data_IF_139470780556
#
_entry.id   IF_139470780556
#
_cell.length_a   1.000
_cell.length_b   1.000
_cell.length_c   1.000
_cell.angle_alpha   90.00
_cell.angle_beta   90.00
_cell.angle_gamma   90.00
#
_symmetry.space_group_name_H-M   'P 1'
#
loop_
_entity.id
_entity.type
_entity.pdbx_description
1 polymer ?
#
# COMPACT_ATOMS: atom_id res chain seq x y z
N UNK A 1 14.72 -10.53 -42.38
CA UNK A 1 16.23 -10.19 -41.77
C UNK A 1 16.13 -8.76 -41.89
N UNK A 2 16.64 -8.19 -40.79
CA UNK A 2 16.74 -6.34 -40.79
C UNK A 2 18.11 -6.04 -41.00
N UNK A 3 18.74 -5.43 -41.70
CA UNK A 3 20.31 -4.95 -41.88
C UNK A 3 20.10 -3.22 -40.62
N UNK A 4 20.59 -3.55 -39.54
CA UNK A 4 21.43 -2.85 -38.67
C UNK A 4 22.27 -2.62 -38.83
N UNK A 5 23.50 -3.03 -39.27
CA UNK A 5 24.70 -2.69 -39.19
C UNK A 5 25.23 -3.38 -40.45
N UNK A 6 26.21 -2.50 -41.39
CA UNK A 6 27.11 -3.20 -42.99
C UNK A 6 27.48 -4.44 -42.43
N UNK A 7 26.98 -5.22 -43.08
CA UNK A 7 27.27 -6.85 -42.90
C UNK A 7 27.03 -7.46 -42.15
N UNK A 8 26.16 -7.18 -40.85
CA UNK A 8 25.54 -8.30 -39.83
C UNK A 8 23.96 -8.47 -39.98
N UNK A 9 23.43 -9.80 -40.12
CA UNK A 9 22.26 -10.08 -40.26
C UNK A 9 22.06 -10.62 -39.11
N UNK A 10 20.51 -10.17 -38.53
CA UNK A 10 20.19 -10.82 -37.00
C UNK A 10 18.57 -11.46 -37.56
N UNK A 11 18.36 -12.65 -36.85
CA UNK A 11 17.53 -12.99 -36.52
C UNK A 11 16.31 -12.24 -36.14
N UNK A 12 15.29 -12.09 -36.48
CA UNK A 12 13.85 -11.25 -36.59
C UNK A 12 13.20 -11.05 -34.86
N UNK A 13 13.49 -12.25 -34.24
CA UNK A 13 13.11 -13.02 -32.96
C UNK A 13 14.36 -12.73 -31.97
N UNK A 14 15.47 -12.17 -32.45
CA UNK A 14 16.58 -11.81 -30.95
C UNK A 14 16.25 -11.65 -29.86
N UNK A 15 16.97 -12.22 -28.83
CA UNK A 15 16.98 -11.68 -27.74
C UNK A 15 18.89 -11.06 -27.69
N UNK A 16 19.16 -9.56 -26.70
CA UNK A 16 20.02 -9.67 -26.08
C UNK A 16 20.31 -9.04 -24.61
N UNK A 17 21.23 -10.07 -24.44
CA UNK A 17 20.71 -10.27 -22.36
C UNK A 17 19.59 -10.28 -21.86
N UNK A 18 18.94 -10.62 -22.44
CA UNK A 18 17.48 -11.14 -22.55
C UNK A 18 16.26 -9.91 -22.97
N UNK A 19 16.69 -8.97 -23.46
CA UNK A 19 15.75 -7.95 -23.95
C UNK A 19 15.95 -8.23 -25.20
N UNK A 20 14.15 -8.42 -25.90
CA UNK A 20 14.22 -8.13 -27.27
C UNK A 20 14.80 -7.02 -27.97
N UNK A 21 15.51 -7.41 -29.17
CA UNK A 21 15.76 -6.53 -29.68
C UNK A 21 14.55 -5.95 -31.12
N UNK A 22 14.30 -6.39 -31.36
CA UNK A 22 13.14 -5.59 -32.50
C UNK A 22 11.56 -5.88 -32.18
N UNK A 23 10.94 -5.54 -32.52
CA UNK A 23 9.47 -5.46 -32.28
C UNK A 23 8.86 -6.92 -31.91
N UNK A 24 9.46 -7.53 -33.70
CA UNK A 24 8.80 -9.16 -33.82
C UNK A 24 9.24 -10.21 -32.74
N UNK A 25 10.27 -9.76 -31.92
CA UNK A 25 10.53 -10.70 -30.68
C UNK A 25 9.77 -9.97 -29.50
N UNK A 26 9.31 -9.37 -29.07
CA UNK A 26 8.36 -8.85 -27.92
C UNK A 26 7.47 -10.05 -27.36
N UNK A 27 6.46 -10.11 -28.47
CA UNK A 27 5.16 -11.27 -28.07
C UNK A 27 5.93 -12.52 -27.51
N UNK A 28 6.75 -13.24 -28.51
CA UNK A 28 7.32 -14.15 -27.62
C UNK A 28 8.06 -14.08 -26.26
N UNK A 29 8.56 -13.12 -26.15
CA UNK A 29 9.76 -12.98 -24.60
C UNK A 29 8.03 -12.46 -23.52
N UNK A 30 7.28 -11.96 -24.36
CA UNK A 30 6.20 -11.69 -23.06
C UNK A 30 5.33 -12.88 -22.61
N UNK A 31 4.91 -14.07 -24.03
CA UNK A 31 4.42 -15.14 -24.01
C UNK A 31 4.97 -16.03 -22.84
N UNK A 32 6.39 -16.08 -23.02
CA UNK A 32 7.28 -16.79 -21.94
C UNK A 32 7.19 -16.66 -20.42
N UNK A 33 7.27 -14.96 -20.52
CA UNK A 33 7.23 -14.63 -19.04
C UNK A 33 5.74 -14.66 -18.03
N UNK A 34 4.61 -14.69 -18.95
CA UNK A 34 2.98 -15.14 -18.96
C UNK A 34 3.37 -16.64 -18.50
N UNK A 35 3.71 -17.58 -19.13
CA UNK A 35 3.73 -18.74 -19.08
C UNK A 35 4.50 -18.68 -17.51
N UNK A 36 5.45 -18.30 -16.90
CA UNK A 36 6.15 -18.55 -16.13
C UNK A 36 5.48 -18.04 -14.95
N UNK A 37 4.75 -16.80 -14.87
CA UNK A 37 4.10 -16.22 -14.11
C UNK A 37 2.86 -17.04 -13.68
N UNK A 38 1.69 -17.86 -14.59
CA UNK A 38 0.93 -19.07 -14.25
C UNK A 38 1.61 -19.73 -13.30
N UNK A 39 2.74 -20.41 -13.82
CA UNK A 39 3.48 -21.10 -12.96
C UNK A 39 3.51 -21.24 -11.56
N UNK A 40 4.20 -19.78 -11.72
CA UNK A 40 4.58 -19.16 -10.28
C UNK A 40 3.49 -19.13 -9.30
N UNK A 41 2.28 -18.40 -10.13
CA UNK A 41 1.35 -18.00 -9.23
C UNK A 41 0.33 -19.70 -8.68
N UNK A 42 0.70 -20.48 -9.14
CA UNK A 42 0.07 -21.54 -8.81
C UNK A 42 0.79 -22.19 -7.64
N UNK A 43 1.99 -21.84 -7.69
CA UNK A 43 2.93 -22.31 -6.36
C UNK A 43 2.67 -21.13 -5.07
N UNK A 44 2.49 -20.15 -5.14
CA UNK A 44 1.97 -18.96 -4.00
C UNK A 44 0.57 -19.18 -3.04
N UNK A 45 -0.36 -19.60 -4.00
CA UNK A 45 -1.19 -20.53 -3.30
C UNK A 45 -0.96 -21.72 -2.42
N UNK A 46 -0.02 -22.51 -2.28
CA UNK A 46 1.27 -23.35 -1.20
C UNK A 46 1.40 -22.70 0.33
N UNK A 47 1.46 -21.32 0.25
CA UNK A 47 2.14 -20.25 1.30
C UNK A 47 1.48 -19.82 2.17
N UNK A 48 0.94 -19.03 3.06
CA UNK A 48 0.48 -18.74 3.95
C UNK A 48 -0.14 -16.93 2.56
N UNK A 49 -1.20 -16.47 2.67
CA UNK A 49 -1.33 -15.33 1.96
C UNK A 49 -0.44 -14.05 2.49
N UNK A 50 -0.22 -13.62 3.22
CA UNK A 50 0.60 -12.84 3.42
C UNK A 50 2.10 -12.86 2.85
N UNK A 51 2.69 -13.91 2.84
CA UNK A 51 3.86 -14.32 2.47
C UNK A 51 3.51 -14.44 0.79
N UNK A 52 2.83 -14.82 0.07
CA UNK A 52 1.97 -15.25 -1.16
C UNK A 52 2.30 -13.58 -1.38
N UNK A 53 1.40 -12.62 -0.73
CA UNK A 53 0.76 -11.23 -1.99
C UNK A 53 2.45 -10.96 -1.71
N UNK A 54 3.43 -10.93 -0.83
CA UNK A 54 4.36 -10.28 -0.79
C UNK A 54 5.48 -10.72 -1.47
N UNK A 55 5.58 -11.69 -1.67
CA UNK A 55 6.28 -12.28 -2.89
C UNK A 55 5.75 -11.76 -4.63
N UNK A 56 4.37 -12.01 -4.41
CA UNK A 56 3.49 -11.59 -5.95
C UNK A 56 3.94 -10.31 -6.53
N UNK A 57 3.75 -9.30 -5.05
CA UNK A 57 4.29 -7.55 -5.42
C UNK A 57 5.77 -7.97 -5.14
N UNK A 58 6.18 -8.06 -4.81
CA UNK A 58 7.90 -7.52 -4.45
C UNK A 58 8.86 -8.14 -5.39
N UNK A 59 8.27 -9.72 -6.07
CA UNK A 59 8.95 -10.62 -7.02
C UNK A 59 8.85 -10.75 -8.57
N UNK A 60 7.20 -11.03 -7.93
CA UNK A 60 6.51 -11.70 -9.96
C UNK A 60 5.37 -10.99 -10.48
N UNK A 61 5.25 -9.89 -10.13
CA UNK A 61 4.36 -8.79 -10.80
C UNK A 61 5.36 -7.85 -11.53
N UNK A 62 5.26 -6.63 -11.53
CA UNK A 62 6.38 -5.63 -11.90
C UNK A 62 7.67 -6.42 -11.93
N UNK A 63 8.12 -6.87 -10.83
CA UNK A 63 10.22 -6.95 -11.29
C UNK A 63 10.47 -8.05 -11.86
N UNK A 64 9.40 -8.57 -12.41
CA UNK A 64 9.16 -10.25 -13.09
C UNK A 64 9.59 -9.64 -14.78
N UNK A 65 8.67 -8.32 -14.94
CA UNK A 65 9.28 -7.98 -16.47
C UNK A 65 9.68 -6.21 -16.25
N UNK A 66 10.14 -5.94 -15.26
CA UNK A 66 10.57 -4.84 -15.17
C UNK A 66 11.42 -4.13 -16.07
N UNK A 67 12.45 -5.20 -16.24
CA UNK A 67 13.78 -5.33 -17.23
C UNK A 67 13.13 -4.64 -18.91
N UNK A 68 12.16 -5.84 -19.15
CA UNK A 68 11.80 -6.03 -20.58
C UNK A 68 11.08 -4.19 -21.02
N UNK A 69 10.15 -4.06 -19.95
CA UNK A 69 9.71 -2.82 -20.34
C UNK A 69 10.75 -1.51 -20.27
N UNK A 70 11.93 -1.79 -20.06
CA UNK A 70 12.72 -0.88 -19.68
C UNK A 70 13.52 -0.65 -20.98
N UNK A 71 14.09 -1.78 -21.52
CA UNK A 71 15.26 -2.30 -22.81
C UNK A 71 14.07 -2.05 -24.44
N UNK A 72 12.86 -2.81 -24.24
CA UNK A 72 12.77 -2.69 -25.47
C UNK A 72 10.52 -2.02 -25.50
N UNK A 73 10.11 -1.08 -26.33
CA UNK A 73 9.04 -0.35 -26.34
C UNK A 73 7.97 -1.33 -26.20
N UNK A 74 7.88 -2.45 -25.27
CA UNK A 74 6.28 -3.34 -24.92
C UNK A 74 5.51 -2.54 -25.01
N UNK A 75 4.58 -1.84 -24.82
CA UNK A 75 3.86 -0.42 -25.13
C UNK A 75 2.83 -0.91 -26.36
N UNK A 76 4.01 -1.30 -27.25
CA UNK A 76 3.08 -1.52 -28.93
C UNK A 76 2.37 -2.95 -28.55
N UNK A 77 2.49 -3.68 -27.65
CA UNK A 77 2.17 -5.26 -27.21
C UNK A 77 1.08 -5.19 -26.20
N UNK A 78 0.14 -4.14 -25.95
CA UNK A 78 -0.93 -3.89 -25.31
C UNK A 78 -1.90 -5.61 -24.50
N UNK A 79 -2.05 -6.47 -25.71
CA UNK A 79 -2.88 -7.60 -25.02
C UNK A 79 -1.97 -8.36 -24.15
N UNK A 80 -0.64 -8.78 -24.55
CA UNK A 80 0.47 -9.69 -24.01
C UNK A 80 0.53 -8.74 -22.61
N UNK A 81 0.83 -7.38 -22.30
CA UNK A 81 0.41 -7.12 -21.27
C UNK A 81 -0.60 -6.90 -19.80
N UNK A 82 -1.50 -6.98 -20.56
CA UNK A 82 -3.04 -6.72 -20.27
C UNK A 82 -3.41 -8.52 -19.95
N UNK A 83 -2.33 -9.44 -20.55
CA UNK A 83 -2.65 -10.71 -20.56
C UNK A 83 -1.94 -11.12 -19.30
N UNK A 84 -0.94 -10.57 -19.25
CA UNK A 84 0.03 -10.68 -17.67
C UNK A 84 -0.73 -10.13 -16.47
N UNK A 85 -1.13 -8.86 -16.15
CA UNK A 85 -2.03 -8.30 -15.32
C UNK A 85 -3.16 -8.72 -14.88
N UNK A 86 -3.70 -9.68 -15.96
CA UNK A 86 -4.72 -10.56 -15.87
C UNK A 86 -4.65 -11.81 -14.66
N UNK A 87 -3.38 -12.62 -15.36
CA UNK A 87 -2.76 -13.58 -14.08
C UNK A 87 -2.23 -12.96 -13.25
N UNK A 88 -1.97 -11.64 -12.89
CA UNK A 88 -1.59 -10.88 -11.54
C UNK A 88 -2.54 -10.78 -10.44
N UNK A 89 -4.06 -10.26 -11.52
CA UNK A 89 -5.37 -9.93 -10.92
C UNK A 89 -5.93 -11.30 -9.98
N UNK A 90 -5.92 -12.76 -10.97
CA UNK A 90 -6.50 -13.46 -10.42
C UNK A 90 -5.36 -13.98 -9.21
N UNK A 91 -4.56 -14.14 -9.53
CA UNK A 91 -3.89 -14.66 -8.42
C UNK A 91 -3.84 -13.55 -6.75
N UNK A 92 -3.71 -12.23 -7.17
CA UNK A 92 -3.85 -11.29 -5.88
C UNK A 92 -5.66 -11.65 -5.26
N UNK A 93 -6.39 -12.03 -6.36
CA UNK A 93 -7.78 -12.20 -5.73
C UNK A 93 -8.19 -13.67 -5.17
N UNK A 94 -7.23 -14.25 -5.35
CA UNK A 94 -7.07 -16.19 -4.49
C UNK A 94 -6.43 -16.04 -3.61
N UNK A 95 -5.67 -15.29 -3.65
CA UNK A 95 -4.55 -14.90 -2.22
C UNK A 95 -5.01 -14.28 -1.38
N UNK A 96 -6.16 -13.13 -1.54
CA UNK A 96 -6.57 -12.44 -0.72
C UNK A 96 -8.22 -12.76 -0.40
N UNK A 97 -8.65 -13.52 -0.64
CA UNK A 97 -9.75 -14.09 -1.12
C UNK A 97 -10.93 -13.25 -1.46
N UNK A 98 -10.53 -12.30 -2.05
CA UNK A 98 -11.97 -10.99 -2.32
C UNK A 98 -11.97 -11.26 -4.37
N UNK A 99 -13.31 -10.94 -4.67
CA UNK A 99 -13.49 -10.82 -5.92
C UNK A 99 -12.59 -9.42 -6.30
N UNK A 100 -11.80 -9.61 -7.50
CA UNK A 100 -11.11 -8.25 -8.07
C UNK A 100 -12.06 -7.94 -9.08
N UNK A 101 -13.15 -7.08 -8.97
CA UNK A 101 -13.99 -6.25 -10.01
C UNK A 101 -12.78 -4.97 -10.46
N UNK A 102 -13.49 -4.89 -11.21
CA UNK A 102 -12.90 -3.43 -11.71
C UNK A 102 -11.96 -2.14 -11.45
N UNK A 103 -12.80 -1.85 -9.84
CA UNK A 103 -12.42 -0.91 -9.42
C UNK A 103 -11.87 -1.27 -8.05
N UNK A 104 -11.83 -2.93 -7.63
CA UNK A 104 -11.00 -3.15 -6.33
C UNK A 104 -9.41 -3.39 -7.22
N UNK A 105 -9.94 -3.41 -8.51
CA UNK A 105 -7.99 -4.39 -9.28
C UNK A 105 -7.75 -2.63 -9.27
N UNK A 106 -8.39 -1.72 -10.08
CA UNK A 106 -7.70 -0.05 -9.87
C UNK A 106 -7.53 0.15 -8.44
N UNK A 107 -7.79 0.12 -8.11
CA UNK A 107 -7.66 0.44 -6.16
C UNK A 107 -5.92 -0.02 -6.16
N UNK A 108 -5.94 -2.00 -5.95
CA UNK A 108 -5.01 -2.51 -5.79
C UNK A 108 -3.95 -2.75 -6.51
N UNK A 109 -4.08 -1.73 -8.05
CA UNK A 109 -2.78 -1.78 -9.11
C UNK A 109 -1.78 -0.16 -8.17
N UNK A 110 -2.65 0.49 -7.58
CA UNK A 110 -1.90 1.63 -7.56
C UNK A 110 -0.71 1.58 -6.32
N UNK A 111 0.45 2.28 -6.02
CA UNK A 111 1.34 2.54 -4.74
C UNK A 111 0.44 2.48 -3.49
N UNK A 112 1.12 1.61 -2.52
CA UNK A 112 0.87 1.56 -1.46
C UNK A 112 0.39 2.78 0.02
N UNK A 113 1.02 3.96 -1.08
CA UNK A 113 1.45 5.26 -0.67
C UNK A 113 -0.52 5.85 -1.01
N UNK A 114 -1.03 5.27 -1.60
CA UNK A 114 -2.60 5.68 -2.49
C UNK A 114 -3.36 4.43 -1.69
N UNK A 115 -3.19 3.84 -0.77
CA UNK A 115 -4.43 3.42 -0.14
C UNK A 115 -4.42 1.42 -0.72
N UNK A 116 -3.40 1.12 -1.41
CA UNK A 116 -3.66 0.15 -2.36
C UNK A 116 -3.11 -0.98 -1.78
N UNK A 117 -2.47 -2.05 -2.82
CA UNK A 117 -1.17 -3.39 -2.29
C UNK A 117 -0.04 -2.78 -2.97
N UNK A 118 0.17 -2.42 -3.82
CA UNK A 118 1.36 -1.80 -4.39
C UNK A 118 1.28 -2.93 -6.00
N UNK A 119 0.86 -4.03 -6.10
CA UNK A 119 0.69 -4.98 -7.44
C UNK A 119 0.17 -4.42 -8.38
N UNK A 120 1.62 -3.23 -8.92
CA UNK A 120 1.32 -2.65 -10.52
C UNK A 120 1.26 -3.35 -11.49
N UNK A 121 0.21 -2.18 -12.13
CA UNK A 121 0.12 -2.80 -13.31
C UNK A 121 0.88 -2.57 -14.46
N UNK A 122 1.81 -3.78 -15.63
CA UNK A 122 2.73 -3.41 -16.19
C UNK A 122 2.52 -2.87 -17.58
N UNK A 123 0.92 -2.73 -17.90
CA UNK A 123 0.38 -2.38 -18.87
C UNK A 123 0.81 -0.75 -19.05
N UNK A 124 0.35 -0.48 -17.53
CA UNK A 124 0.41 1.29 -17.09
C UNK A 124 2.10 1.34 -17.22
N UNK A 125 2.95 0.99 -16.85
CA UNK A 125 4.40 0.93 -16.59
C UNK A 125 5.13 1.27 -17.48
N UNK A 126 4.71 0.62 -18.74
CA UNK A 126 5.31 0.10 -20.04
C UNK A 126 6.13 1.72 -20.55
N UNK A 127 5.18 2.48 -20.57
CA UNK A 127 5.45 3.84 -20.77
C UNK A 127 6.52 5.28 -20.56
N UNK A 128 6.12 4.60 -18.89
CA UNK A 128 7.18 5.09 -18.11
C UNK A 128 8.52 4.25 -18.32
N UNK A 129 8.46 3.54 -17.82
CA UNK A 129 9.76 2.50 -18.10
C UNK A 129 10.34 2.70 -18.96
N UNK A 130 10.05 2.52 -19.77
CA UNK A 130 10.81 2.70 -21.72
C UNK A 130 11.15 4.11 -21.46
N UNK A 131 10.06 4.92 -21.46
CA UNK A 131 10.96 6.90 -21.68
C UNK A 131 11.74 6.99 -20.85
N UNK A 132 11.43 6.72 -19.79
CA UNK A 132 12.65 7.02 -18.49
C UNK A 132 14.78 6.43 -18.87
N UNK A 133 13.72 4.95 -19.45
CA UNK A 133 15.08 4.06 -19.75
C UNK A 133 15.99 4.71 -21.04
N UNK A 134 15.36 5.40 -22.34
CA UNK A 134 16.03 5.98 -23.41
C UNK A 134 16.58 7.09 -23.04
N UNK A 135 15.71 7.72 -21.74
CA UNK A 135 16.41 9.19 -21.45
C UNK A 135 17.50 9.56 -20.35
N UNK A 136 17.81 7.75 -19.55
CA UNK A 136 19.00 7.73 -19.08
C UNK A 136 20.06 7.34 -19.83
N UNK A 137 19.94 6.66 -20.80
CA UNK A 137 20.84 6.33 -21.42
C UNK A 137 20.89 6.74 -22.95
N UNK A 138 20.43 8.07 -22.73
CA UNK A 138 20.44 9.58 -23.94
C UNK A 138 21.99 9.97 -23.90
N UNK A 139 22.67 10.66 -23.51
CA UNK A 139 24.16 10.83 -23.31
C UNK A 139 24.79 9.47 -23.92
N UNK A 140 25.08 8.82 -24.00
CA UNK A 140 25.51 7.21 -24.05
C UNK A 140 25.04 6.69 -25.50
N UNK A 141 24.16 7.25 -25.65
CA UNK A 141 23.55 6.43 -26.96
C UNK A 141 23.88 8.18 -27.59
N UNK A 142 24.06 8.86 -27.91
CA UNK A 142 24.81 10.18 -28.71
C UNK A 142 26.28 9.77 -28.78
N UNK A 143 27.18 9.53 -27.78
CA UNK A 143 28.59 9.28 -27.82
C UNK A 143 29.04 7.87 -28.60
N UNK A 144 27.68 7.06 -28.55
CA UNK A 144 28.04 5.55 -29.83
C UNK A 144 27.59 5.84 -30.76
N UNK A 145 26.65 6.77 -31.19
CA UNK A 145 26.11 6.96 -32.57
C UNK A 145 25.72 8.40 -32.86
N UNK A 146 26.99 9.43 -32.88
CA UNK A 146 26.36 11.18 -32.86
C UNK A 146 25.36 11.45 -33.82
N UNK A 147 25.08 10.51 -34.69
CA UNK A 147 24.41 11.29 -36.00
C UNK A 147 22.57 10.76 -35.37
N UNK A 148 22.62 10.05 -34.41
CA UNK A 148 21.05 9.63 -34.17
C UNK A 148 20.27 10.69 -33.42
N UNK A 149 19.03 11.22 -34.09
CA UNK A 149 18.12 11.49 -33.40
C UNK A 149 17.30 11.10 -32.76
N UNK A 150 17.48 10.95 -31.28
CA UNK A 150 17.04 10.57 -29.82
C UNK A 150 15.56 10.98 -29.74
N UNK A 151 15.41 12.03 -30.37
CA UNK A 151 14.43 12.83 -29.90
C UNK A 151 13.07 12.35 -30.86
N UNK A 152 13.25 11.90 -32.30
CA UNK A 152 12.83 11.58 -33.01
C UNK A 152 12.22 9.75 -32.79
N UNK A 153 13.04 9.15 -31.90
CA UNK A 153 12.57 7.84 -31.68
C UNK A 153 11.62 7.88 -30.60
N UNK A 154 11.78 9.11 -29.68
CA UNK A 154 10.86 9.07 -28.19
C UNK A 154 9.89 10.02 -28.16
N UNK A 155 9.80 10.31 -29.76
CA UNK A 155 8.70 11.12 -29.69
C UNK A 155 7.13 10.51 -30.02
N UNK A 156 7.16 9.45 -30.54
CA UNK A 156 5.67 8.76 -30.51
C UNK A 156 5.36 8.68 -29.19
N UNK A 157 6.19 7.91 -28.55
CA UNK A 157 6.24 7.22 -26.81
C UNK A 157 6.17 7.95 -25.93
N UNK A 158 6.56 9.63 -26.32
CA UNK A 158 5.73 10.94 -25.67
C UNK A 158 4.58 11.33 -26.18
N UNK A 159 4.58 11.21 -27.22
CA UNK A 159 3.03 11.76 -27.73
C UNK A 159 1.54 10.80 -27.14
N UNK A 160 2.10 8.95 -27.23
CA UNK A 160 1.05 8.42 -26.50
C UNK A 160 0.97 8.14 -24.69
N UNK A 161 2.55 8.76 -24.05
CA UNK A 161 1.64 9.15 -23.14
C UNK A 161 1.52 10.16 -22.35
N UNK A 162 1.29 11.61 -23.11
CA UNK A 162 0.42 12.28 -23.24
C UNK A 162 -1.19 12.39 -23.00
N UNK A 163 -1.29 11.80 -24.23
CA UNK A 163 -2.73 11.09 -24.56
C UNK A 163 -3.11 10.31 -23.39
N UNK A 164 -2.21 9.61 -22.55
CA UNK A 164 -2.74 8.77 -21.41
C UNK A 164 -2.71 9.13 -20.41
N UNK A 165 -1.66 10.01 -20.33
CA UNK A 165 -1.98 11.09 -18.50
C UNK A 165 -2.81 12.04 -18.46
N UNK A 166 -2.94 12.57 -19.70
CA UNK A 166 -3.76 13.99 -20.30
C UNK A 166 -3.18 15.13 -19.15
N UNK A 167 -1.59 14.94 -19.46
CA UNK A 167 -0.30 16.06 -19.36
C UNK A 167 0.93 16.05 -19.60
N UNK A 168 1.42 17.09 -19.82
CA UNK A 168 2.67 17.48 -20.54
C UNK A 168 3.52 16.56 -19.79
N UNK A 169 4.70 16.36 -20.55
CA UNK A 169 6.39 15.44 -20.34
C UNK A 169 6.92 16.05 -18.83
N UNK A 170 7.60 15.30 -17.99
CA UNK A 170 7.96 15.79 -17.34
C UNK A 170 9.66 16.86 -17.29
N UNK A 171 9.77 17.66 -16.74
CA UNK A 171 11.01 18.42 -17.47
C UNK A 171 12.10 17.86 -17.37
N UNK A 172 12.85 18.23 -18.57
CA UNK A 172 13.85 17.33 -18.86
C UNK A 172 14.83 17.20 -17.80
N UNK A 173 15.33 17.58 -16.93
CA UNK A 173 16.11 17.01 -15.70
C UNK A 173 15.27 15.80 -15.11
N UNK A 174 13.91 15.31 -15.07
CA UNK A 174 13.52 14.58 -14.36
C UNK A 174 13.07 13.47 -15.35
N UNK A 175 13.66 13.56 -16.64
CA UNK A 175 12.83 12.52 -17.99
C UNK A 175 13.82 10.92 -17.36
N UNK A 176 14.87 11.40 -16.93
CA UNK A 176 15.48 9.57 -16.53
C UNK A 176 14.94 9.27 -15.17
N UNK A 177 13.92 9.99 -15.02
CA UNK A 177 13.60 9.36 -13.57
C UNK A 177 12.06 8.89 -13.76
N UNK A 178 11.62 7.12 -14.06
CA UNK A 178 10.83 6.42 -13.95
C UNK A 178 9.49 7.44 -12.95
N UNK A 179 9.36 7.05 -11.85
CA UNK A 179 8.64 7.85 -10.88
C UNK A 179 7.93 9.32 -11.39
N UNK A 180 8.67 10.36 -12.20
CA UNK A 180 7.98 11.40 -13.04
C UNK A 180 7.16 11.35 -13.95
N UNK A 181 6.99 10.33 -14.68
CA UNK A 181 6.51 9.71 -15.78
C UNK A 181 5.36 8.41 -15.40
N UNK A 182 5.25 8.28 -13.90
CA UNK A 182 4.47 7.65 -13.82
C UNK A 182 3.44 8.03 -12.82
N UNK A 183 3.97 8.54 -12.13
CA UNK A 183 3.14 9.38 -10.50
C UNK A 183 1.89 10.34 -11.66
N UNK A 184 2.02 10.70 -12.39
CA UNK A 184 0.73 11.64 -13.06
C UNK A 184 -0.21 10.51 -13.50
N UNK A 185 -0.14 8.98 -13.86
CA UNK A 185 -0.78 8.57 -14.27
C UNK A 185 -1.25 7.56 -12.81
N UNK A 186 -1.05 7.52 -12.10
CA UNK A 186 -1.23 6.93 -10.28
C UNK A 186 -2.27 8.21 -9.86
N UNK A 187 -1.67 9.62 -9.90
CA UNK A 187 -2.91 9.98 -9.20
C UNK A 187 -4.20 10.67 -9.92
N UNK A 188 -4.36 10.38 -11.09
CA UNK A 188 -5.20 10.20 -12.18
C UNK A 188 -6.18 9.07 -12.07
N UNK A 189 -5.33 8.09 -11.73
CA UNK A 189 -6.57 6.79 -11.31
C UNK A 189 -6.91 6.67 -9.87
N UNK A 190 -6.15 7.56 -8.95
CA UNK A 190 -6.73 7.73 -7.85
C UNK A 190 -7.81 8.62 -7.49
N UNK A 191 -7.29 9.67 -8.36
CA UNK A 191 -8.86 10.77 -8.50
C UNK A 191 -9.86 9.70 -8.70
N UNK A 192 -9.43 9.13 -9.78
CA UNK A 192 -11.49 8.43 -10.19
C UNK A 192 -11.94 7.42 -9.55
N UNK A 193 -11.21 7.06 -8.64
CA UNK A 193 -11.41 6.38 -7.52
C UNK A 193 -12.05 7.18 -6.72
N UNK A 194 -11.58 8.03 -5.76
CA UNK A 194 -12.39 9.21 -5.18
C UNK A 194 -13.25 9.85 -5.82
N UNK A 195 -13.52 10.09 -6.98
CA UNK A 195 -14.80 10.85 -7.49
C UNK A 195 -16.13 9.90 -7.88
N UNK A 196 -16.02 7.94 -8.09
CA UNK A 196 -16.28 7.31 -8.27
C UNK A 196 -16.79 6.99 -6.27
N UNK A 197 -16.67 7.28 -5.75
CA UNK A 197 -16.82 6.85 -4.17
C UNK A 197 -18.04 7.45 -3.51
N UNK A 198 -18.55 6.77 -2.73
CA UNK A 198 -18.96 7.25 -1.71
C UNK A 198 -18.98 8.01 -0.26
N UNK A 199 -18.93 9.14 0.22
CA UNK A 199 -18.76 9.81 1.35
C UNK A 199 -17.79 8.69 2.21
N UNK A 200 -18.30 7.71 2.59
CA UNK A 200 -18.04 6.72 2.97
C UNK A 200 -16.53 5.72 2.75
N UNK A 201 -17.08 5.42 1.11
CA UNK A 201 -15.72 4.72 0.68
C UNK A 201 -14.34 5.83 0.37
N UNK A 202 -15.04 7.48 0.04
CA UNK A 202 -14.08 8.29 0.03
C UNK A 202 -12.95 8.41 1.55
N UNK A 203 -14.02 8.35 2.66
CA UNK A 203 -13.21 8.50 3.92
C UNK A 203 -12.06 7.31 4.09
N UNK A 204 -12.16 6.21 3.94
CA UNK A 204 -11.37 5.11 3.42
C UNK A 204 -10.69 4.81 2.61
N UNK A 205 -10.82 5.37 1.78
CA UNK A 205 -9.39 5.16 0.70
C UNK A 205 -8.61 6.51 1.03
N UNK A 206 -8.65 7.56 1.67
CA UNK A 206 -7.79 8.50 2.41
C UNK A 206 -7.16 8.03 3.54
N UNK A 207 -8.03 7.59 4.55
CA UNK A 207 -7.54 6.94 5.54
C UNK A 207 -6.52 6.03 5.31
N UNK A 208 -6.43 4.80 4.43
CA UNK A 208 -6.04 4.02 4.20
C UNK A 208 -4.25 4.49 3.26
N UNK A 209 -4.58 5.84 2.93
CA UNK A 209 -3.33 6.43 1.96
C UNK A 209 -2.86 7.06 3.32
N UNK A 210 -3.05 7.31 4.42
CA UNK A 210 -2.31 7.90 4.96
C UNK A 210 -0.85 7.60 5.23
N UNK A 211 0.17 8.15 5.95
CA UNK A 211 1.61 8.10 6.03
C UNK A 211 1.25 6.60 6.83
N UNK A 212 2.46 5.88 6.59
CA UNK A 212 2.40 4.34 7.44
C UNK A 212 1.23 3.57 7.39
N UNK A 213 -0.15 3.50 7.34
CA UNK A 213 -1.50 3.02 6.88
C UNK A 213 -1.05 1.93 6.30
N UNK A 214 -0.36 1.76 5.63
CA UNK A 214 0.40 0.60 4.47
C UNK A 214 1.25 -0.18 5.01
N UNK A 215 2.00 0.49 5.83
CA UNK A 215 3.63 0.07 5.99
C UNK A 215 3.21 -1.46 6.61
N UNK A 216 2.80 -2.09 6.75
CA UNK A 216 2.37 -3.57 6.88
C UNK A 216 2.99 -4.44 5.71
N UNK A 217 2.31 -3.86 4.94
CA UNK A 217 2.45 -4.39 3.16
C UNK A 217 3.94 -4.90 2.54
N UNK A 218 4.50 -3.40 3.07
CA UNK A 218 5.90 -3.49 3.03
C UNK A 218 7.03 -4.36 3.99
N UNK A 219 6.33 -4.39 5.31
CA UNK A 219 7.55 -5.53 6.28
C UNK A 219 7.48 -6.45 5.70
N UNK A 220 8.64 -7.09 5.92
CA UNK A 220 9.08 -8.64 5.99
C UNK A 220 7.74 -9.76 6.90
N UNK A 221 7.19 -10.40 5.98
CA UNK A 221 6.26 -11.18 7.02
C UNK A 221 6.65 -12.71 7.50
N UNK A 222 7.42 -12.62 8.85
CA UNK A 222 8.24 -13.34 9.44
C UNK A 222 7.85 -13.34 10.94
N UNK A 223 7.12 -14.95 11.35
CA UNK A 223 6.87 -14.56 12.25
C UNK A 223 7.68 -14.62 13.52
N UNK A 224 8.93 -14.85 13.50
CA UNK A 224 10.17 -14.19 14.72
C UNK A 224 10.32 -13.11 15.28
N UNK A 225 9.40 -12.10 13.67
CA UNK A 225 9.71 -10.50 14.13
C UNK A 225 8.07 -10.04 14.10
N UNK A 226 7.45 -10.98 14.30
CA UNK A 226 6.10 -10.44 14.66
C UNK A 226 5.06 -9.67 13.45
N UNK A 227 5.56 -10.25 12.77
CA UNK A 227 5.37 -9.39 11.33
C UNK A 227 4.00 -10.01 10.39
N UNK A 228 3.99 -11.60 10.90
CA UNK A 228 3.26 -12.97 9.86
C UNK A 228 2.19 -12.37 10.55
N UNK A 229 0.74 -12.28 9.83
CA UNK A 229 -0.39 -12.07 9.67
C UNK A 229 -1.05 -13.75 9.41
N UNK A 230 -1.72 -14.09 10.43
CA UNK A 230 -2.45 -15.34 9.79
C UNK A 230 -3.25 -15.18 8.74
N UNK A 231 -3.40 -15.73 7.63
CA UNK A 231 -4.29 -16.38 6.45
C UNK A 231 -5.71 -15.17 6.30
N UNK A 232 -6.56 -15.76 7.82
CA UNK A 232 -7.45 -14.94 7.95
C UNK A 232 -7.80 -13.14 8.13
N UNK A 233 -6.64 -12.63 9.37
CA UNK A 233 -6.45 -11.79 9.52
C UNK A 233 -5.95 -11.14 8.57
N UNK A 234 -5.26 -11.71 7.65
CA UNK A 234 -4.77 -10.46 6.44
C UNK A 234 -5.74 -10.37 5.29
N UNK A 235 -6.37 -11.76 5.09
CA UNK A 235 -7.26 -11.57 4.21
C UNK A 235 -8.40 -10.47 3.92
N UNK A 236 -8.85 -10.30 5.73
CA UNK A 236 -9.80 -9.34 6.14
C UNK A 236 -8.94 -8.21 6.15
N UNK A 237 -7.96 -7.79 6.48
CA UNK A 237 -6.94 -6.65 5.99
C UNK A 237 -6.88 -5.88 5.29
N UNK A 238 -6.81 -7.23 4.04
CA UNK A 238 -6.75 -6.76 2.65
C UNK A 238 -8.23 -5.93 2.34
N UNK A 239 -9.02 -6.99 2.26
CA UNK A 239 -10.42 -6.67 2.18
C UNK A 239 -11.20 -5.19 2.63
N UNK A 240 -10.79 -5.00 3.98
CA UNK A 240 -11.15 -3.83 4.22
C UNK A 240 -10.26 -2.48 3.87
N UNK A 241 -8.92 -2.83 3.35
CA UNK A 241 -8.15 -1.63 3.23
C UNK A 241 -8.79 -1.47 1.73
N UNK A 242 -9.11 -2.54 1.14
CA UNK A 242 -9.78 -2.26 -0.81
C UNK A 242 -10.86 -1.54 -0.83
N UNK A 243 -11.43 -2.09 0.21
CA UNK A 243 -13.18 -1.55 0.33
C UNK A 243 -13.92 -2.61 -0.35
N UNK A 244 -13.78 -4.36 -0.24
CA UNK A 244 -14.02 -5.13 -1.41
C UNK A 244 -14.93 -5.57 -0.13
N UNK A 245 -15.98 -6.48 -1.18
CA UNK A 245 -16.96 -7.42 -0.52
C UNK A 245 -16.19 -8.39 0.11
N UNK A 246 -16.38 -8.40 1.12
CA UNK A 246 -15.66 -9.82 2.46
C UNK A 246 -16.53 -10.88 2.57
N UNK A 247 -17.95 -10.57 3.09
CA UNK A 247 -19.02 -11.63 3.28
C UNK A 247 -20.59 -11.14 3.07
N UNK A 248 -20.76 -12.38 3.06
CA UNK A 248 -22.78 -12.23 2.76
C UNK A 248 -23.45 -11.15 3.91
N UNK A 249 -24.29 -10.53 3.93
CA UNK A 249 -25.40 -9.64 4.40
C UNK A 249 -25.87 -10.60 5.55
N UNK A 250 -25.73 -10.06 6.50
CA UNK A 250 -26.27 -11.08 7.79
C UNK A 250 -26.63 -10.53 8.82
N UNK A 251 -27.42 -11.15 9.93
CA UNK A 251 -27.81 -9.87 11.32
C UNK A 251 -26.81 -10.34 12.28
N UNK A 252 -26.37 -9.35 12.63
CA UNK A 252 -25.17 -9.94 13.74
C UNK A 252 -25.57 -9.83 14.96
N UNK A 253 -25.01 -10.62 16.00
CA UNK A 253 -25.41 -10.65 17.58
C UNK A 253 -25.60 -10.04 18.20
N UNK A 254 -25.67 -8.78 18.15
CA UNK A 254 -26.13 -7.01 18.11
C UNK A 254 -27.18 -6.76 17.96
N UNK A 255 -27.96 -7.61 16.82
CA UNK A 255 -29.17 -7.31 16.59
C UNK A 255 -28.61 -6.58 15.70
N UNK A 256 -28.04 -5.88 14.79
CA UNK A 256 -27.33 -5.22 13.84
C UNK A 256 -27.17 -5.67 12.38
N UNK A 257 -27.77 -4.92 11.21
CA UNK A 257 -27.68 -5.58 10.03
C UNK A 257 -26.09 -5.36 9.59
N UNK A 258 -25.02 -6.48 8.94
CA UNK A 258 -23.88 -6.34 8.47
C UNK A 258 -24.31 -6.40 6.96
N UNK A 259 -23.69 -5.19 6.43
CA UNK A 259 -23.63 -5.48 5.07
C UNK A 259 -22.42 -6.20 4.76
N UNK A 260 -22.17 -5.77 3.07
CA UNK A 260 -21.17 -7.06 2.40
C UNK A 260 -19.82 -6.77 2.34
N UNK A 261 -19.46 -5.08 3.16
CA UNK A 261 -18.25 -4.85 3.55
C UNK A 261 -17.60 -5.50 4.52
N UNK A 262 -18.64 -5.61 5.67
CA UNK A 262 -18.06 -6.53 6.83
C UNK A 262 -17.49 -5.75 8.13
N UNK A 263 -17.82 -4.45 8.13
CA UNK A 263 -16.67 -3.15 8.95
C UNK A 263 -18.05 -3.01 10.16
N UNK A 264 -18.77 -3.58 10.49
CA UNK A 264 -19.67 -3.93 11.79
C UNK A 264 -18.85 -4.40 13.26
N UNK A 265 -17.93 -5.17 11.99
CA UNK A 265 -16.95 -5.85 13.50
C UNK A 265 -15.77 -4.91 14.10
N UNK A 266 -15.39 -3.95 13.45
CA UNK A 266 -14.99 -2.56 13.78
C UNK A 266 -15.29 -2.09 15.01
N UNK A 267 -16.79 -1.60 14.99
CA UNK A 267 -17.00 -1.30 16.06
C UNK A 267 -18.46 -1.55 16.69
N UNK A 268 -18.66 -2.86 16.35
CA UNK A 268 -19.30 -3.42 17.63
C UNK A 268 -18.94 -4.26 18.70
N UNK A 269 -19.85 -4.00 19.96
CA UNK A 269 -19.76 -4.16 21.38
C UNK A 269 -19.77 -5.58 21.44
N UNK A 270 -20.13 -6.26 20.96
CA UNK A 270 -19.64 -7.53 21.24
C UNK A 270 -19.28 -8.62 20.33
N UNK A 271 -18.27 -7.81 19.29
CA UNK A 271 -17.02 -8.18 18.68
C UNK A 271 -16.02 -8.85 19.83
N UNK A 272 -15.39 -9.57 19.57
CA UNK A 272 -14.31 -10.31 20.72
C UNK A 272 -13.28 -9.92 20.10
N UNK A 273 -13.10 -9.29 19.10
CA UNK A 273 -11.79 -8.75 18.42
C UNK A 273 -11.50 -7.49 19.04
N UNK A 274 -12.43 -6.87 19.77
CA UNK A 274 -12.17 -5.45 20.57
C UNK A 274 -11.18 -5.66 21.20
N UNK A 275 -11.34 -7.40 22.72
CA UNK A 275 -10.49 -7.48 23.78
C UNK A 275 -9.21 -7.67 22.96
N UNK A 276 -8.91 -8.25 21.80
CA UNK A 276 -7.61 -8.88 21.49
C UNK A 276 -6.61 -7.86 20.47
N UNK A 277 -7.51 -6.85 20.16
CA UNK A 277 -7.07 -6.03 19.78
C UNK A 277 -5.91 -5.05 20.28
N UNK A 278 -6.63 -4.35 21.61
CA UNK A 278 -6.34 -3.76 22.62
C UNK A 278 -5.11 -4.10 23.10
N UNK A 279 -4.66 -5.81 24.07
CA UNK A 279 -3.58 -5.58 24.62
C UNK A 279 -2.82 -5.74 23.00
N UNK A 280 -3.02 -6.44 22.16
CA UNK A 280 -1.60 -6.79 21.08
C UNK A 280 -1.13 -4.98 20.90
N UNK A 281 -1.91 -4.14 20.68
CA UNK A 281 -1.54 -2.56 20.31
C UNK A 281 -0.72 -2.09 21.49
N UNK A 282 -1.06 -2.39 22.85
CA UNK A 282 -0.27 -1.95 24.03
C UNK A 282 0.64 -2.86 23.97
N UNK A 283 0.99 -3.97 24.02
CA UNK A 283 2.57 -5.08 23.92
C UNK A 283 2.97 -4.21 22.67
N UNK A 284 2.92 -3.95 21.72
CA UNK A 284 3.71 -3.51 20.57
C UNK A 284 4.20 -1.92 21.42
N UNK A 285 3.54 -0.93 21.41
CA UNK A 285 4.05 0.29 21.96
C UNK A 285 5.13 -0.21 23.37
N UNK A 286 4.86 -1.23 24.58
CA UNK A 286 5.21 -1.64 25.17
C UNK A 286 7.09 -2.36 24.89
N UNK A 287 6.65 -3.16 24.00
CA UNK A 287 8.13 -3.52 23.41
C UNK A 287 8.77 -2.76 22.34
N UNK A 288 8.09 -1.34 22.27
CA UNK A 288 9.10 -0.38 21.35
C UNK A 288 9.75 0.52 22.39
N UNK A 289 8.97 0.86 23.26
CA UNK A 289 9.60 1.59 24.73
C UNK A 289 11.29 0.57 24.98
N UNK A 290 10.53 -0.69 25.58
CA UNK A 290 12.04 -1.75 25.89
C UNK A 290 13.21 -1.53 24.88
N UNK A 291 12.76 -1.60 23.45
CA UNK A 291 13.94 -1.57 22.81
C UNK A 291 14.52 0.11 22.56
N UNK A 292 13.78 0.90 22.53
CA UNK A 292 14.10 1.92 23.02
C UNK A 292 15.13 2.28 24.38
N UNK A 293 15.42 1.24 25.53
CA UNK A 293 15.84 0.92 26.89
C UNK A 293 14.85 1.73 27.56
N UNK A 294 13.88 2.01 27.19
CA UNK A 294 12.59 3.04 28.69
C UNK A 294 12.03 2.04 28.80
N UNK A 295 12.74 1.36 30.13
CA UNK A 295 11.71 1.03 31.06
C UNK A 295 10.41 1.01 31.48
N UNK A 296 9.45 0.15 31.05
CA UNK A 296 7.72 0.47 31.59
C UNK A 296 7.17 -0.41 32.15
N UNK A 297 6.27 -0.38 32.72
CA UNK A 297 4.93 -1.29 33.38
C UNK A 297 3.69 -1.11 32.49
N UNK A 298 2.91 -2.54 32.47
CA UNK A 298 1.42 -2.29 31.93
C UNK A 298 0.77 -2.53 32.69
N UNK A 299 -0.35 -1.95 32.43
CA UNK A 299 -1.86 -2.00 33.32
C UNK A 299 -1.38 -1.53 34.94
N UNK A 300 -0.24 -0.14 35.44
CA UNK A 300 0.15 -0.02 36.57
C UNK A 300 -1.33 0.27 37.62
N UNK A 301 -0.98 -0.16 38.77
CA UNK A 301 -2.12 0.09 39.64
C UNK A 301 -2.11 1.21 40.71
N UNK A 302 -2.90 2.22 40.74
CA UNK A 302 -2.73 3.02 41.98
C UNK A 302 -2.08 4.75 41.43
N UNK A 303 -1.70 5.29 40.34
CA UNK A 303 -1.52 5.91 39.80
C UNK A 303 -2.40 6.97 39.97
N UNK A 304 -3.89 6.93 40.07
CA UNK A 304 -4.31 8.03 40.35
C UNK A 304 -5.52 7.55 41.32
N UNK A 305 -5.18 8.64 42.55
CA UNK A 305 -5.35 8.76 43.71
C UNK A 305 -7.50 8.84 43.58
N UNK A 306 -8.23 7.92 43.95
CA UNK A 306 -9.65 7.92 44.22
C UNK A 306 -10.35 7.79 42.73
N UNK A 307 -9.71 7.27 41.41
CA UNK A 307 -10.75 6.57 40.94
C UNK A 307 -10.23 5.45 40.25
N UNK A 308 -10.84 4.24 39.81
CA UNK A 308 -10.60 3.10 39.07
C UNK A 308 -10.04 3.29 37.91
N UNK A 309 -9.58 4.01 37.58
CA UNK A 309 -8.57 4.10 36.60
C UNK A 309 -7.38 3.77 36.39
N UNK A 310 -6.99 2.77 35.65
CA UNK A 310 -6.28 1.86 35.18
C UNK A 310 -5.59 2.48 33.58
N UNK A 311 -4.88 3.30 33.42
CA UNK A 311 -3.93 3.53 32.30
C UNK A 311 -3.24 2.25 31.72
N UNK A 312 -3.04 2.27 30.30
CA UNK A 312 -2.14 0.92 29.87
C UNK A 312 -0.77 0.83 29.99
N UNK A 313 -0.02 1.69 30.40
CA UNK A 313 1.33 1.64 30.65
C UNK A 313 1.35 3.01 31.12
N UNK A 314 2.97 2.78 31.38
CA UNK A 314 3.63 3.75 32.62
C UNK A 314 5.21 3.74 32.12
N UNK A 315 5.95 4.68 32.45
CA UNK A 315 7.53 4.52 32.37
C UNK A 315 8.14 4.18 33.99
N UNK A 316 8.89 3.88 33.80
CA UNK A 316 9.46 3.87 35.57
C UNK A 316 10.54 4.66 35.57
N UNK A 317 11.29 5.46 34.20
CA UNK A 317 12.30 6.43 34.44
C UNK A 317 11.35 7.87 33.88
N UNK A 318 11.98 9.29 34.56
CA UNK A 318 11.37 10.02 33.64
C UNK A 318 11.53 10.20 32.22
N UNK A 319 9.98 10.93 31.89
CA UNK A 319 10.62 11.06 30.23
C UNK A 319 10.37 12.10 29.80
N UNK A 320 9.99 13.53 30.71
CA UNK A 320 10.31 14.81 30.30
C UNK A 320 10.39 15.74 31.95
N UNK A 321 11.18 16.85 31.93
CA UNK A 321 11.00 17.38 33.26
C UNK A 321 10.72 16.78 34.51
N UNK A 322 11.27 15.36 34.47
CA UNK A 322 11.38 14.86 36.07
C UNK A 322 10.25 13.97 36.06
N UNK A 323 8.95 13.88 35.08
CA UNK A 323 8.20 13.26 35.36
C UNK A 323 7.24 11.75 34.44
N UNK A 324 7.22 11.27 34.81
CA UNK A 324 7.21 9.94 33.99
C UNK A 324 5.88 9.87 33.14
N UNK A 325 5.44 9.29 31.80
CA UNK A 325 4.77 9.02 30.72
C UNK A 325 3.81 8.00 31.39
N UNK A 326 2.30 8.36 30.88
CA UNK A 326 1.64 7.12 31.58
C UNK A 326 0.93 7.53 29.86
N UNK A 327 0.30 6.25 29.66
CA UNK A 327 -0.22 6.21 28.32
C UNK A 327 -1.24 4.87 28.23
N UNK A 328 -2.33 5.64 27.52
CA UNK A 328 -3.16 5.11 27.47
C UNK A 328 -3.96 4.41 25.67
N UNK A 329 -3.96 3.52 25.40
CA UNK A 329 -3.87 3.04 23.80
C UNK A 329 -5.83 3.03 23.69
N UNK A 330 -5.44 3.53 22.01
CA UNK A 330 -7.23 3.11 21.60
C UNK A 330 -7.13 2.87 20.40
N UNK A 331 -8.50 2.20 20.04
CA UNK A 331 -8.72 1.62 18.54
C UNK A 331 -9.32 2.07 18.10
N UNK A 332 -9.88 3.21 17.16
CA UNK A 332 -11.39 3.80 16.95
C UNK A 332 -11.68 3.42 15.51
N UNK A 333 -13.35 3.36 15.39
CA UNK A 333 -13.46 2.86 13.94
C UNK A 333 -13.76 4.11 13.13
N UNK A 334 -12.63 4.50 11.90
CA UNK A 334 -12.29 5.61 11.12
C UNK A 334 -13.63 6.23 10.40
N UNK A 335 -15.05 5.03 9.86
CA UNK A 335 -15.43 5.32 9.64
C UNK A 335 -16.89 4.99 10.46
N UNK A 336 -17.02 4.80 11.53
CA UNK A 336 -18.05 4.88 12.44
C UNK A 336 -19.39 6.70 11.51
N UNK A 337 -20.39 6.14 11.93
CA UNK A 337 -20.87 7.23 11.57
C UNK A 337 -21.41 8.38 12.91
N UNK A 338 -20.58 8.27 13.91
CA UNK A 338 -20.41 9.17 15.09
C UNK A 338 -19.33 10.64 14.64
N UNK A 339 -18.05 9.83 13.59
CA UNK A 339 -16.63 10.08 13.35
C UNK A 339 -17.17 10.55 11.73
N UNK A 340 -18.10 10.21 11.46
CA UNK A 340 -17.88 9.88 9.36
C UNK A 340 -17.59 11.31 9.26
N UNK A 341 -18.41 12.29 9.83
CA UNK A 341 -18.58 13.34 8.95
C UNK A 341 -17.55 14.52 9.39
N UNK A 342 -16.83 14.31 10.50
CA UNK A 342 -15.33 14.36 10.97
C UNK A 342 -14.23 13.94 10.11
N UNK A 343 -14.21 12.48 10.35
CA UNK A 343 -13.52 11.81 9.19
C UNK A 343 -13.29 12.15 7.59
N UNK A 344 -14.34 12.53 6.56
CA UNK A 344 -14.55 13.08 5.42
C UNK A 344 -13.85 14.35 5.62
N UNK A 345 -13.92 15.37 6.11
CA UNK A 345 -13.08 16.83 6.10
C UNK A 345 -11.88 16.65 6.64
N UNK A 346 -11.22 15.79 7.50
CA UNK A 346 -10.35 15.98 8.43
C UNK A 346 -9.39 14.58 8.20
N UNK A 347 -8.14 14.17 8.19
CA UNK A 347 -7.84 12.71 8.27
C UNK A 347 -7.33 12.79 10.06
N UNK A 348 -7.26 11.53 10.45
CA UNK A 348 -7.14 11.02 11.68
C UNK A 348 -8.16 11.42 12.60
N UNK A 349 -8.94 12.49 12.15
CA UNK A 349 -10.29 13.25 12.77
C UNK A 349 -10.67 11.99 14.27
N UNK A 350 -10.86 10.72 13.77
CA UNK A 350 -11.27 9.83 14.66
C UNK A 350 -10.53 10.02 15.39
N UNK A 351 -8.98 9.24 15.22
CA UNK A 351 -8.16 9.20 16.46
C UNK A 351 -7.95 10.52 17.24
N UNK A 352 -8.05 11.63 16.80
CA UNK A 352 -7.54 12.98 17.27
C UNK A 352 -8.95 13.12 18.62
N UNK A 353 -10.02 12.83 17.74
CA UNK A 353 -11.06 12.75 19.16
C UNK A 353 -11.60 12.17 20.39
N UNK A 354 -10.27 10.46 19.89
CA UNK A 354 -10.64 9.78 21.00
C UNK A 354 -9.57 10.08 22.24
N UNK A 355 -8.15 10.67 20.96
CA UNK A 355 -7.12 11.62 22.19
C UNK A 355 -7.62 12.31 23.42
N UNK A 356 -8.41 13.54 22.98
CA UNK A 356 -9.60 14.60 23.44
C UNK A 356 -10.02 13.85 24.61
N UNK A 357 -11.16 13.18 24.68
CA UNK A 357 -11.72 11.85 25.39
C UNK A 357 -10.63 11.22 26.23
N UNK A 358 -9.74 10.50 26.19
CA UNK A 358 -8.70 10.21 26.96
C UNK A 358 -8.46 11.15 27.69
N UNK A 359 -7.82 12.35 27.30
CA UNK A 359 -7.11 13.11 27.83
C UNK A 359 -8.24 13.69 28.87
N UNK A 360 -9.50 14.18 28.92
CA UNK A 360 -10.52 14.80 29.62
C UNK A 360 -10.93 13.32 30.70
N UNK A 361 -10.10 12.08 30.26
CA UNK A 361 -10.67 11.07 31.40
C UNK A 361 -9.26 10.88 32.30
N UNK A 362 -7.99 11.12 32.42
CA UNK A 362 -6.75 10.77 32.58
C UNK A 362 -6.33 12.60 33.13
N UNK A 363 -7.34 13.48 32.96
CA UNK A 363 -6.84 14.93 33.62
C UNK A 363 -6.11 14.14 35.20
N UNK A 364 -5.22 14.61 35.22
CA UNK A 364 -4.47 14.79 36.78
C UNK A 364 -4.17 15.90 37.40
N UNK A 365 -5.15 16.47 38.34
CA UNK A 365 -5.05 17.80 38.90
C UNK A 365 -3.44 17.96 39.77
N UNK A 366 -2.79 17.17 39.93
CA UNK A 366 -2.15 17.19 40.68
C UNK A 366 -0.92 17.27 39.56
N UNK A 367 -0.89 17.48 38.78
CA UNK A 367 0.54 17.26 37.08
C UNK A 367 1.69 16.28 37.92
N UNK A 368 1.43 15.31 38.23
CA UNK A 368 2.30 14.23 38.71
C UNK A 368 2.69 13.65 37.77
N UNK A 369 2.51 12.98 36.53
CA UNK A 369 2.78 12.28 35.40
C UNK A 369 2.24 13.45 34.35
N UNK A 370 3.03 12.85 33.13
CA UNK A 370 2.85 13.65 31.77
C UNK A 370 1.75 12.29 31.22
N UNK A 371 0.81 12.71 30.64
CA UNK A 371 -0.18 11.91 30.44
C UNK A 371 -0.27 12.00 28.11
N UNK A 372 -0.25 10.76 28.09
CA UNK A 372 -0.07 11.02 26.53
C UNK A 372 -1.44 10.20 26.19
N UNK A 373 -2.62 10.27 25.40
CA UNK A 373 -3.14 9.46 24.72
C UNK A 373 -2.81 9.09 23.83
N UNK A 374 -2.68 7.40 23.26
CA UNK A 374 -1.96 7.15 22.08
C UNK A 374 -3.12 6.33 21.19
N UNK A 375 -3.74 7.05 20.30
CA UNK A 375 -5.11 6.66 19.73
C UNK A 375 -4.79 6.69 18.21
N UNK A 376 -5.49 5.18 17.25
CA UNK A 376 -5.20 5.20 16.46
C UNK A 376 -6.87 4.94 15.55
N UNK A 377 -6.99 4.90 14.46
CA UNK A 377 -8.09 4.49 13.17
C UNK A 377 -7.94 3.18 12.80
N UNK A 378 -8.61 2.47 12.30
CA UNK A 378 -9.04 1.07 11.77
C UNK A 378 -8.60 0.99 10.39
N UNK A 379 -8.64 1.84 9.71
CA UNK A 379 -8.11 1.98 8.44
C UNK A 379 -5.88 2.57 8.24
N UNK A 380 -5.63 3.13 10.13
CA UNK A 380 -4.49 3.54 9.49
C UNK A 380 -3.98 4.66 10.50
N UNK A 381 -5.14 5.73 10.45
CA UNK A 381 -4.48 6.91 10.37
C UNK A 381 -4.14 7.06 12.00
N UNK A 382 -3.14 8.07 12.83
CA UNK A 382 -2.66 8.23 13.91
C UNK A 382 -3.33 9.42 15.02
N UNK A 383 -3.81 9.41 15.39
CA UNK A 383 -4.19 10.88 16.22
C UNK A 383 -2.89 11.84 16.18
N UNK A 384 -3.04 12.99 16.47
CA UNK A 384 -1.19 13.95 16.35
C UNK A 384 -0.75 13.59 17.92
N UNK A 385 -1.71 13.15 19.13
CA UNK A 385 -0.26 13.24 20.49
C UNK A 385 0.24 11.45 20.04
N UNK A 386 0.12 10.33 19.42
CA UNK A 386 0.16 8.62 19.02
C UNK A 386 1.61 9.38 17.65
N UNK A 387 0.96 10.26 16.75
CA UNK A 387 2.59 10.58 15.97
C UNK A 387 3.44 11.54 16.83
N UNK A 388 3.09 12.18 17.47
CA UNK A 388 4.19 13.27 18.07
C UNK A 388 5.30 12.03 19.10
N UNK A 389 4.74 11.22 19.58
CA UNK A 389 5.09 9.47 20.41
C UNK A 389 5.98 8.66 19.54
N UNK A 390 5.49 8.67 18.49
CA UNK A 390 5.88 7.16 17.40
C UNK A 390 6.90 7.43 16.16
N UNK A 391 6.66 8.92 15.54
CA UNK A 391 7.11 9.25 14.39
C UNK A 391 8.42 10.34 14.79
#
# INVERSE_FOLDING_TARGET
>A
MKLLCPGVIFPETITLFGAPVFPEAIPPVLEEKIRQAELMTTRLEKISAHQALFLLKNCLSPPKLLYILRCSPTFSCLPSLQAFDETIRKCAGKIANIAMDDMVWRQSSLPVSRGALGTRRVDQLALPASLASVHSAFDLIKQIYPQVDVNCIVSPAISHWQVKSISQPPILTLRSTQKAWDILIVDQHYQTLLDASSQAERTRLVAVSAKDSGAWLNALPISVLGNLLDDNSFRISVGLRLGARLREPHVCRCKKLVDELGRHGLSCQLSAGRHSRHPALNDSLHRALISCKVPNVLEPNGILRDDQKRPDGLTLIPWQQGKALVLDVTCVDTVEETYLRGSAGQLGYAANKAEELKRHKYRDPDGRYLFCPVAFETFGPFGNEASSLIQ
#
